data_IF_958924654735
#
_entry.id   IF_958924654735
#
_cell.length_a   1.000
_cell.length_b   1.000
_cell.length_c   1.000
_cell.angle_alpha   90.00
_cell.angle_beta   90.00
_cell.angle_gamma   90.00
#
_symmetry.space_group_name_H-M   'P 1'
#
loop_
_entity.id
_entity.type
_entity.pdbx_description
1 polymer ?
#
# COMPACT_ATOMS: atom_id res chain seq x y z
N UNK A 1 -33.64 -27.78 -51.40
CA UNK A 1 -32.46 -26.23 -50.61
C UNK A 1 -33.39 -26.57 -49.31
N UNK A 2 -33.71 -27.21 -48.33
CA UNK A 2 -34.47 -27.24 -47.02
C UNK A 2 -34.06 -27.70 -46.27
N UNK A 3 -32.66 -27.81 -45.98
CA UNK A 3 -32.06 -29.00 -44.77
C UNK A 3 -31.52 -27.95 -44.31
N UNK A 4 -30.97 -26.60 -44.57
CA UNK A 4 -29.86 -25.12 -44.24
C UNK A 4 -30.81 -24.62 -43.20
N UNK A 5 -31.54 -24.28 -43.30
CA UNK A 5 -33.12 -23.38 -42.56
C UNK A 5 -32.93 -24.34 -41.40
N UNK A 6 -33.17 -25.29 -41.32
CA UNK A 6 -33.67 -26.13 -39.52
C UNK A 6 -32.58 -26.19 -38.83
N UNK A 7 -31.29 -26.25 -39.39
CA UNK A 7 -30.21 -26.34 -38.29
C UNK A 7 -29.76 -24.77 -37.61
N UNK A 8 -29.88 -23.99 -38.68
CA UNK A 8 -29.80 -22.58 -37.84
C UNK A 8 -31.20 -22.28 -36.89
N UNK A 9 -32.39 -22.45 -37.33
CA UNK A 9 -33.75 -22.49 -36.38
C UNK A 9 -33.05 -23.18 -35.07
N UNK A 10 -32.94 -23.89 -34.77
CA UNK A 10 -32.03 -25.29 -33.64
C UNK A 10 -31.15 -24.37 -33.14
N UNK A 11 -30.50 -23.84 -33.46
CA UNK A 11 -28.77 -23.55 -32.44
C UNK A 11 -29.43 -22.36 -31.91
N UNK A 12 -30.84 -21.02 -32.67
CA UNK A 12 -30.93 -20.09 -32.60
C UNK A 12 -32.21 -20.60 -30.81
N UNK A 13 -32.69 -21.48 -31.22
CA UNK A 13 -33.75 -22.24 -29.96
C UNK A 13 -32.30 -22.22 -28.80
N UNK A 14 -31.44 -23.07 -29.28
CA UNK A 14 -30.39 -23.79 -28.04
C UNK A 14 -29.75 -22.63 -27.22
N UNK A 15 -29.41 -21.42 -28.29
CA UNK A 15 -28.61 -20.37 -27.40
C UNK A 15 -29.89 -19.94 -26.36
N UNK A 16 -30.66 -19.38 -27.05
CA UNK A 16 -32.19 -18.70 -26.40
C UNK A 16 -32.28 -19.53 -25.30
N UNK A 17 -32.40 -20.87 -25.27
CA UNK A 17 -32.72 -21.97 -23.74
C UNK A 17 -30.90 -21.56 -22.84
N UNK A 18 -30.23 -21.56 -23.38
CA UNK A 18 -28.93 -21.32 -22.44
C UNK A 18 -28.76 -20.32 -22.09
N UNK A 19 -29.66 -18.88 -22.76
CA UNK A 19 -29.43 -17.42 -21.89
C UNK A 19 -30.25 -17.76 -21.07
N UNK A 20 -32.17 -18.11 -21.39
CA UNK A 20 -32.84 -18.08 -20.21
C UNK A 20 -31.98 -18.98 -18.89
N UNK A 21 -31.64 -19.87 -19.30
CA UNK A 21 -30.87 -21.02 -18.41
C UNK A 21 -29.86 -20.11 -17.29
N UNK A 22 -29.27 -19.48 -18.11
CA UNK A 22 -28.26 -18.17 -16.96
C UNK A 22 -28.62 -17.05 -16.65
N UNK A 23 -30.00 -16.42 -17.14
CA UNK A 23 -30.53 -15.68 -16.38
C UNK A 23 -31.56 -16.45 -15.16
N UNK A 24 -32.00 -17.70 -15.60
CA UNK A 24 -32.79 -18.07 -14.28
C UNK A 24 -31.70 -18.55 -13.23
N UNK A 25 -30.63 -18.28 -13.14
CA UNK A 25 -29.53 -18.68 -12.01
C UNK A 25 -28.97 -17.55 -11.20
N UNK A 26 -29.46 -16.21 -11.25
CA UNK A 26 -29.60 -15.18 -10.81
C UNK A 26 -30.64 -14.96 -9.67
N UNK A 27 -31.18 -16.10 -8.82
CA UNK A 27 -31.53 -16.27 -7.82
C UNK A 27 -30.76 -16.88 -6.56
N UNK A 28 -29.42 -16.04 -6.29
CA UNK A 28 -29.11 -15.83 -5.16
C UNK A 28 -30.02 -14.87 -4.02
N UNK A 29 -30.89 -15.75 -3.53
CA UNK A 29 -31.50 -14.93 -2.24
C UNK A 29 -30.47 -14.53 -1.74
N UNK A 30 -29.75 -13.47 -1.42
CA UNK A 30 -29.14 -12.52 -0.76
C UNK A 30 -30.00 -12.60 0.46
N UNK A 31 -29.90 -13.63 1.22
CA UNK A 31 -31.00 -13.09 2.51
C UNK A 31 -30.26 -11.82 3.31
N UNK A 32 -31.23 -10.57 2.86
CA UNK A 32 -30.92 -9.49 3.61
C UNK A 32 -31.75 -9.22 4.63
N UNK A 33 -32.04 -10.53 5.54
CA UNK A 33 -32.52 -10.26 6.67
C UNK A 33 -31.24 -10.61 8.16
N UNK A 34 -30.24 -10.63 7.91
CA UNK A 34 -29.53 -10.89 8.79
C UNK A 34 -27.96 -10.36 8.39
N UNK A 35 -27.95 -9.56 8.53
CA UNK A 35 -26.46 -8.42 7.96
C UNK A 35 -26.27 -7.45 9.29
N UNK A 36 -27.33 -6.71 10.13
CA UNK A 36 -27.34 -5.72 10.87
C UNK A 36 -26.51 -6.33 12.11
N UNK A 37 -25.22 -5.27 12.09
CA UNK A 37 -24.61 -5.54 13.47
C UNK A 37 -25.30 -4.88 14.29
N UNK A 38 -25.73 -4.43 15.57
CA UNK A 38 -25.92 -2.93 16.60
C UNK A 38 -25.12 -3.00 17.49
N UNK A 39 -24.43 -1.94 17.32
CA UNK A 39 -23.41 -1.55 18.77
C UNK A 39 -24.25 -0.66 19.83
N UNK A 40 -24.76 -1.46 21.09
CA UNK A 40 -25.42 -0.59 21.31
C UNK A 40 -24.59 0.25 22.51
N UNK A 41 -24.22 1.31 23.01
CA UNK A 41 -23.35 1.97 23.63
C UNK A 41 -24.24 2.36 24.61
N UNK A 42 -23.90 1.88 26.56
CA UNK A 42 -24.69 2.23 27.27
C UNK A 42 -23.92 3.19 28.20
N UNK A 43 -23.86 4.31 28.32
CA UNK A 43 -23.05 5.50 28.81
C UNK A 43 -23.51 5.62 30.36
N UNK A 44 -23.32 4.47 31.06
CA UNK A 44 -24.29 4.90 32.53
C UNK A 44 -23.63 5.64 33.28
N UNK A 45 -23.62 6.59 34.05
CA UNK A 45 -23.13 7.50 34.92
C UNK A 45 -22.59 7.29 36.23
N UNK A 46 -22.82 5.93 36.49
CA UNK A 46 -22.12 5.09 37.95
C UNK A 46 -20.94 4.98 37.95
N UNK A 47 -20.22 5.34 37.18
CA UNK A 47 -18.25 5.76 37.45
C UNK A 47 -17.85 6.74 36.56
N UNK A 48 -17.11 7.23 37.20
CA UNK A 48 -16.54 8.41 36.35
C UNK A 48 -15.68 8.33 35.05
N UNK A 49 -15.95 8.58 34.19
CA UNK A 49 -15.22 8.15 32.77
C UNK A 49 -13.84 8.28 33.41
N UNK A 50 -12.88 7.70 32.71
CA UNK A 50 -11.45 7.86 32.66
C UNK A 50 -11.41 8.25 31.83
N UNK A 51 -10.66 10.08 31.76
CA UNK A 51 -10.34 10.68 30.29
C UNK A 51 -9.59 10.00 29.80
N UNK A 52 -9.85 9.70 28.28
CA UNK A 52 -8.00 9.36 27.65
C UNK A 52 -7.37 10.63 27.23
N UNK A 53 -5.79 9.73 28.19
CA UNK A 53 -4.66 10.74 28.03
C UNK A 53 -4.39 11.58 26.66
N UNK A 54 -4.04 12.98 26.48
CA UNK A 54 -3.77 13.48 25.45
C UNK A 54 -2.66 13.03 25.12
N UNK A 55 -1.67 12.15 25.61
CA UNK A 55 -0.52 11.37 24.82
C UNK A 55 -1.22 9.99 24.49
N UNK A 56 -2.32 9.73 24.10
CA UNK A 56 -2.48 8.17 24.26
C UNK A 56 -2.10 7.50 22.37
N UNK A 57 -2.01 8.74 21.97
CA UNK A 57 -1.75 9.03 20.32
C UNK A 57 -0.63 9.39 20.33
N UNK A 58 0.73 9.26 19.60
CA UNK A 58 1.97 10.00 19.50
C UNK A 58 3.21 9.10 18.29
N UNK A 59 4.10 9.88 18.33
CA UNK A 59 4.88 9.11 16.98
C UNK A 59 6.37 9.10 17.70
N UNK A 60 7.03 7.84 17.35
CA UNK A 60 8.12 7.14 17.72
C UNK A 60 9.29 7.71 16.93
N UNK A 61 10.66 8.02 17.05
CA UNK A 61 11.49 8.26 15.95
C UNK A 61 12.82 8.04 16.53
N UNK A 62 13.37 6.75 15.42
CA UNK A 62 15.11 6.38 15.49
C UNK A 62 15.68 6.31 14.55
N UNK A 63 17.28 6.53 14.03
CA UNK A 63 17.85 7.39 12.91
C UNK A 63 17.69 5.14 12.96
N UNK A 64 16.74 4.70 11.84
CA UNK A 64 16.77 3.25 11.16
C UNK A 64 16.32 3.77 9.92
N UNK A 65 16.83 2.71 8.70
CA UNK A 65 16.16 2.66 7.67
C UNK A 65 16.04 3.98 7.21
N UNK A 66 16.40 5.22 6.72
CA UNK A 66 16.83 6.25 6.61
C UNK A 66 15.00 7.42 7.08
N UNK A 67 14.73 7.06 8.30
CA UNK A 67 14.02 8.08 9.15
C UNK A 67 13.83 9.09 9.29
N UNK A 68 15.26 9.65 9.65
CA UNK A 68 15.91 10.93 9.97
C UNK A 68 16.49 11.37 8.66
N UNK A 69 18.04 11.16 8.58
CA UNK A 69 19.07 11.17 7.48
C UNK A 69 18.58 10.18 6.18
N UNK A 70 17.72 11.55 5.00
CA UNK A 70 17.15 10.58 3.97
C UNK A 70 15.68 10.59 3.92
N UNK A 71 15.13 10.92 5.41
CA UNK A 71 13.60 11.10 5.59
C UNK A 71 13.02 12.27 5.93
N UNK A 72 13.40 12.50 7.33
CA UNK A 72 12.55 13.69 7.65
C UNK A 72 13.57 14.82 8.02
N UNK A 73 14.48 14.71 7.79
CA UNK A 73 15.91 15.77 7.31
C UNK A 73 16.06 16.28 5.74
N UNK A 74 15.63 16.79 5.98
CA UNK A 74 15.27 17.70 4.08
C UNK A 74 16.45 17.63 3.64
N UNK A 75 18.10 17.17 3.93
CA UNK A 75 19.07 17.21 3.54
C UNK A 75 19.10 16.34 2.13
N UNK A 76 19.65 16.62 1.31
CA UNK A 76 19.08 15.57 -0.09
C UNK A 76 20.69 15.00 -0.52
N UNK A 77 21.94 15.60 0.21
CA UNK A 77 22.74 15.19 -0.08
C UNK A 77 23.60 13.99 1.05
N UNK A 78 23.67 12.86 0.33
CA UNK A 78 24.07 11.80 1.67
C UNK A 78 25.65 11.81 1.84
N UNK A 79 26.02 11.33 2.87
CA UNK A 79 27.25 11.31 3.20
C UNK A 79 28.18 12.86 2.84
N UNK A 80 27.56 14.52 3.22
CA UNK A 80 27.70 15.13 2.84
C UNK A 80 29.33 15.76 3.92
N UNK A 81 29.28 15.16 5.07
CA UNK A 81 30.88 14.84 6.30
C UNK A 81 31.75 14.14 6.12
N UNK A 82 31.23 13.24 4.67
CA UNK A 82 32.52 12.13 5.10
C UNK A 82 32.66 11.21 6.43
N UNK A 83 31.48 11.30 6.79
CA UNK A 83 31.87 10.39 8.06
C UNK A 83 30.87 8.88 7.90
N UNK A 84 30.27 8.59 6.59
CA UNK A 84 30.00 7.33 6.52
C UNK A 84 30.98 6.54 7.15
N UNK A 85 30.39 5.25 7.92
CA UNK A 85 31.76 4.63 8.63
C UNK A 85 31.81 3.43 7.23
N UNK A 86 32.93 3.02 6.82
CA UNK A 86 32.57 0.98 6.08
C UNK A 86 33.26 0.21 7.35
N UNK A 87 33.17 -1.17 7.18
CA UNK A 87 33.65 -2.39 7.52
C UNK A 87 34.75 -1.64 7.99
N UNK A 88 35.41 -2.16 9.12
CA UNK A 88 36.83 -2.04 9.43
C UNK A 88 37.36 -0.63 9.81
N UNK A 89 36.11 0.31 9.70
CA UNK A 89 36.73 1.62 9.87
C UNK A 89 37.72 1.87 8.92
N UNK A 90 36.98 1.76 7.94
CA UNK A 90 37.56 2.25 6.32
C UNK A 90 36.68 3.57 6.00
N UNK A 91 37.25 4.76 5.76
CA UNK A 91 36.16 5.62 5.03
C UNK A 91 35.33 4.96 3.91
N UNK A 92 34.03 5.15 3.92
CA UNK A 92 33.19 5.18 2.68
C UNK A 92 32.86 6.57 2.46
N UNK A 93 33.17 6.46 1.38
CA UNK A 93 32.74 7.50 0.46
C UNK A 93 31.58 7.60 -0.21
N UNK A 94 31.09 6.34 -0.38
CA UNK A 94 29.66 5.95 -1.07
C UNK A 94 28.07 7.35 -0.84
N UNK A 95 27.55 7.90 -1.48
CA UNK A 95 27.45 7.40 -2.93
C UNK A 95 28.42 8.37 -3.81
N UNK A 96 29.25 9.29 -3.33
CA UNK A 96 30.18 10.27 -4.16
C UNK A 96 31.00 9.27 -5.00
N UNK A 97 31.44 9.94 -6.11
CA UNK A 97 32.06 9.28 -7.26
C UNK A 97 32.56 10.38 -8.21
N UNK A 98 33.51 9.87 -8.48
CA UNK A 98 34.78 11.32 -9.38
C UNK A 98 34.26 11.16 -10.63
N UNK A 99 33.72 12.56 -11.67
CA UNK A 99 33.46 12.54 -13.09
C UNK A 99 34.43 13.02 -13.08
N UNK A 100 35.10 12.04 -14.78
CA UNK A 100 36.04 12.54 -15.48
C UNK A 100 37.19 11.76 -15.45
N UNK A 101 38.37 12.14 -15.86
CA UNK A 101 39.87 11.07 -15.97
C UNK A 101 40.52 11.83 -14.73
N UNK A 102 40.14 12.58 -13.73
CA UNK A 102 41.31 12.49 -12.73
C UNK A 102 40.97 11.92 -11.52
N UNK A 103 41.82 11.56 -11.00
CA UNK A 103 42.03 10.76 -9.73
C UNK A 103 42.21 10.80 -8.53
N UNK A 104 42.29 12.04 -8.41
CA UNK A 104 42.37 12.64 -7.01
C UNK A 104 41.70 14.18 -7.10
N UNK A 105 41.01 14.60 -6.09
CA UNK A 105 40.48 16.01 -5.87
C UNK A 105 40.92 16.76 -4.62
N UNK A 106 42.11 18.01 -5.00
CA UNK A 106 42.50 18.53 -4.29
C UNK A 106 41.55 19.60 -3.28
N UNK A 107 41.02 19.85 -2.71
CA UNK A 107 40.18 20.94 -1.56
C UNK A 107 40.88 21.59 -0.24
N UNK A 108 41.08 22.56 -0.49
CA UNK A 108 41.69 23.68 0.47
C UNK A 108 40.65 24.61 1.07
N UNK A 109 40.42 25.07 2.24
CA UNK A 109 39.48 25.91 3.35
C UNK A 109 41.09 27.12 3.18
N UNK A 110 40.14 28.27 2.90
CA UNK A 110 41.37 29.78 2.97
C UNK A 110 41.78 29.88 4.42
#
# INVERSE_FOLDING_TARGET
>A
MAFCCSKVSLHVILYSLLAIYFLSSENCCVDAHSTHSTLVVHASNNVSPRTIPNTFLGVFVEEINHACAGGLWAELVSNRGFEAGGPNNTLNIYPWSIIGKKSSISVSIN
#
